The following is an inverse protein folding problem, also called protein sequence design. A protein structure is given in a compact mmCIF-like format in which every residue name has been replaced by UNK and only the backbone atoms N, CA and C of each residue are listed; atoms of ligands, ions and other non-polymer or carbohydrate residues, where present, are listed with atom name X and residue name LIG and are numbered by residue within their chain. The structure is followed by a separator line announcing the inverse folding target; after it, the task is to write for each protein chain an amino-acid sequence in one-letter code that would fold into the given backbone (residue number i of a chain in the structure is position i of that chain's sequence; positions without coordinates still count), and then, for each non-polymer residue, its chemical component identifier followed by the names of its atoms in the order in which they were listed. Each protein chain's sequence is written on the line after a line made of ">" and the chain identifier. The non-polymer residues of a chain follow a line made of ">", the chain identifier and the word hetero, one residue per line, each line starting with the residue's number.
data_IF_969186094538
#
_entry.id   IF_969186094538
#
_cell.length_a   1.000
_cell.length_b   1.000
_cell.length_c   1.000
_cell.angle_alpha   90.00
_cell.angle_beta   90.00
_cell.angle_gamma   90.00
#
_symmetry.space_group_name_H-M   'P 1'
#
loop_
_entity.id
_entity.type
_entity.pdbx_description
1 polymer ?
#
# COMPACT_ATOMS: atom_id res chain seq x y z
N UNK A 1 -16.27 6.42 -19.57
CA UNK A 1 -16.14 4.76 -20.14
C UNK A 1 -15.56 4.54 -21.33
N UNK A 2 -14.86 5.42 -22.07
CA UNK A 2 -13.94 5.21 -23.45
C UNK A 2 -12.92 5.01 -22.85
N UNK A 3 -12.10 5.89 -21.73
CA UNK A 3 -10.82 6.04 -21.87
C UNK A 3 -10.52 5.33 -20.56
N UNK A 4 -11.54 4.17 -19.70
CA UNK A 4 -10.73 2.79 -19.19
C UNK A 4 -10.86 1.60 -19.91
N UNK A 5 -11.44 2.02 -21.70
CA UNK A 5 -12.37 1.21 -22.08
C UNK A 5 -13.02 0.15 -22.15
N UNK A 6 -14.01 0.53 -21.16
CA UNK A 6 -15.24 -0.50 -20.28
C UNK A 6 -14.59 -1.43 -19.07
N UNK A 7 -13.61 -1.01 -18.88
CA UNK A 7 -13.23 -1.72 -17.74
C UNK A 7 -13.68 -1.62 -16.30
N UNK A 8 -13.95 -0.28 -16.03
CA UNK A 8 -14.93 0.29 -15.40
C UNK A 8 -15.89 0.75 -15.99
N UNK A 9 -17.05 0.63 -15.34
CA UNK A 9 -18.36 0.57 -15.90
C UNK A 9 -19.22 1.04 -14.49
N UNK A 10 -19.92 1.89 -14.61
CA UNK A 10 -21.29 2.10 -13.80
C UNK A 10 -22.49 1.15 -13.45
N UNK A 11 -22.76 1.19 -12.22
CA UNK A 11 -23.11 -0.26 -11.71
C UNK A 11 -22.48 -1.53 -11.50
N UNK A 12 -21.48 -1.62 -11.89
CA UNK A 12 -20.29 -3.21 -11.90
C UNK A 12 -19.61 -2.79 -10.78
N UNK A 13 -19.10 -3.48 -9.57
CA UNK A 13 -18.58 -3.42 -8.68
C UNK A 13 -16.73 -3.56 -9.32
N UNK A 14 -16.28 -3.31 -8.67
CA UNK A 14 -14.19 -3.39 -9.13
C UNK A 14 -13.73 -3.46 -7.94
N UNK A 15 -12.69 -3.63 -8.20
CA UNK A 15 -11.62 -3.30 -6.92
C UNK A 15 -11.10 -1.81 -7.07
N UNK A 16 -11.00 -0.92 -6.23
CA UNK A 16 -10.92 0.31 -6.02
C UNK A 16 -9.40 0.15 -6.12
N UNK A 17 -8.41 -0.73 -5.67
CA UNK A 17 -7.09 -0.67 -5.80
C UNK A 17 -6.86 -0.32 -7.16
N UNK A 18 -7.69 -1.56 -8.20
CA UNK A 18 -7.42 -1.06 -9.71
C UNK A 18 -7.67 -0.18 -10.30
N UNK A 19 -9.09 -0.04 -9.61
CA UNK A 19 -9.55 1.91 -9.88
C UNK A 19 -8.71 2.79 -9.56
N UNK A 20 -7.89 2.74 -8.64
CA UNK A 20 -7.42 3.92 -8.42
C UNK A 20 -5.99 4.07 -8.85
N UNK A 21 -5.18 2.55 -9.28
CA UNK A 21 -3.89 2.36 -10.13
C UNK A 21 -4.10 3.02 -11.55
N UNK A 22 -5.36 2.33 -12.28
CA UNK A 22 -5.25 3.08 -13.34
C UNK A 22 -5.72 4.72 -13.14
N UNK A 23 -6.73 5.10 -12.36
CA UNK A 23 -7.31 6.76 -12.42
C UNK A 23 -5.53 7.29 -12.47
N UNK A 24 -4.63 7.28 -11.56
CA UNK A 24 -3.64 8.29 -11.24
C UNK A 24 -2.93 7.67 -12.37
N UNK A 25 -2.35 6.61 -12.63
CA UNK A 25 -1.27 6.23 -14.25
C UNK A 25 -2.49 6.87 -15.29
N UNK A 26 -3.35 7.27 -15.69
CA UNK A 26 -4.41 7.79 -16.71
C UNK A 26 -3.93 9.34 -17.01
N UNK A 27 -3.94 9.52 -15.54
CA UNK A 27 -4.14 11.11 -14.84
C UNK A 27 -2.80 11.46 -15.05
N UNK A 28 -1.46 10.74 -14.82
CA UNK A 28 -0.31 11.01 -14.73
C UNK A 28 0.35 11.05 -16.47
N UNK A 29 -0.20 9.74 -17.58
CA UNK A 29 -0.02 10.14 -18.74
C UNK A 29 -1.02 11.68 -19.58
N UNK A 30 -1.98 12.00 -18.77
CA UNK A 30 -2.28 12.94 -19.70
C UNK A 30 -2.34 14.52 -19.15
N UNK A 31 -1.74 14.30 -18.01
CA UNK A 31 -0.69 15.80 -17.41
C UNK A 31 0.47 15.90 -17.46
N UNK A 32 0.99 14.52 -18.05
CA UNK A 32 2.57 15.29 -18.15
C UNK A 32 2.76 15.31 -19.41
N UNK A 33 4.28 16.79 -19.56
CA UNK A 33 4.43 17.65 -20.77
C UNK A 33 5.29 16.50 -21.73
N UNK A 34 5.40 17.31 -22.88
CA UNK A 34 6.04 16.90 -23.59
C UNK A 34 7.56 17.01 -23.38
N UNK A 35 8.00 18.06 -22.69
CA UNK A 35 8.90 18.45 -21.95
C UNK A 35 9.31 17.82 -20.85
N UNK A 36 8.51 17.77 -20.42
CA UNK A 36 9.02 17.07 -18.29
C UNK A 36 8.21 16.01 -18.21
N UNK A 37 9.30 14.60 -17.69
CA UNK A 37 8.36 13.47 -17.60
C UNK A 37 7.34 13.05 -16.51
N UNK A 38 7.64 14.34 -15.46
CA UNK A 38 6.99 14.41 -14.53
C UNK A 38 5.44 14.73 -14.70
N UNK A 39 4.54 14.70 -13.67
CA UNK A 39 3.54 15.61 -13.71
C UNK A 39 3.14 15.85 -12.06
N UNK A 40 2.01 16.87 -11.69
CA UNK A 40 1.52 16.61 -10.45
C UNK A 40 0.92 15.44 -9.69
N UNK A 41 0.92 14.16 -10.41
CA UNK A 41 0.38 13.11 -9.59
C UNK A 41 2.13 12.26 -9.60
N UNK A 42 2.75 12.34 -10.20
CA UNK A 42 4.23 11.88 -9.48
C UNK A 42 4.99 13.06 -8.53
N UNK A 43 4.07 14.21 -8.85
CA UNK A 43 5.31 15.27 -7.98
C UNK A 43 4.43 15.08 -6.42
N UNK A 44 3.03 14.65 -6.19
CA UNK A 44 2.40 14.43 -5.42
C UNK A 44 2.47 12.81 -4.14
N UNK A 45 2.15 11.77 -5.49
CA UNK A 45 2.44 10.63 -4.81
C UNK A 45 3.47 9.52 -5.24
N UNK A 46 4.52 9.58 -5.99
CA UNK A 46 5.26 9.00 -6.46
C UNK A 46 6.93 8.78 -5.28
N UNK A 47 6.82 8.21 -4.33
CA UNK A 47 7.21 7.34 -3.69
C UNK A 47 8.51 6.55 -4.95
N UNK A 48 9.87 6.13 -4.39
CA UNK A 48 10.95 5.29 -4.59
C UNK A 48 11.10 3.73 -3.93
N UNK A 49 11.12 2.77 -4.22
CA UNK A 49 11.42 1.79 -3.43
C UNK A 49 12.79 0.55 -3.81
N UNK A 50 13.36 0.79 -3.16
CA UNK A 50 14.53 -0.26 -3.42
C UNK A 50 14.03 -1.70 -3.06
N UNK A 51 14.54 -2.60 -4.09
CA UNK A 51 14.13 -3.99 -3.87
C UNK A 51 15.49 -4.77 -4.30
N UNK A 52 15.84 -5.74 -3.41
CA UNK A 52 17.23 -6.42 -3.44
C UNK A 52 16.32 -7.69 -3.05
N UNK A 53 17.02 -8.59 -4.41
CA UNK A 53 16.32 -9.68 -4.67
C UNK A 53 17.63 -10.90 -4.65
N UNK A 54 17.37 -11.80 -3.90
CA UNK A 54 17.98 -13.01 -3.31
C UNK A 54 18.00 -14.09 -4.22
N UNK A 55 18.19 -14.88 -5.23
CA UNK A 55 17.68 -16.08 -5.52
C UNK A 55 18.52 -17.47 -5.13
N UNK A 56 17.84 -18.63 -4.65
CA UNK A 56 18.22 -19.57 -4.29
C UNK A 56 19.69 -20.46 -5.41
N UNK A 57 20.92 -20.40 -4.62
CA UNK A 57 21.74 -20.93 -5.56
C UNK A 57 22.46 -19.90 -6.30
N UNK A 58 21.91 -18.91 -5.94
CA UNK A 58 22.63 -17.78 -6.76
C UNK A 58 23.56 -16.78 -5.64
N UNK A 59 24.44 -16.36 -5.78
CA UNK A 59 25.77 -15.74 -4.97
C UNK A 59 25.13 -14.16 -4.95
N UNK A 60 24.90 -13.57 -6.34
CA UNK A 60 24.59 -12.46 -6.63
C UNK A 60 23.30 -12.00 -6.47
N UNK A 61 23.47 -10.98 -5.48
CA UNK A 61 22.19 -9.74 -4.80
C UNK A 61 22.03 -8.81 -6.07
N UNK A 62 20.56 -8.84 -6.64
CA UNK A 62 20.27 -7.95 -7.92
C UNK A 62 19.52 -6.76 -6.42
N UNK A 63 19.89 -6.01 -7.07
CA UNK A 63 19.85 -4.55 -6.44
C UNK A 63 18.83 -3.55 -7.70
N UNK A 64 17.47 -3.38 -7.45
CA UNK A 64 16.93 -2.48 -8.69
C UNK A 64 15.82 -1.39 -7.71
N UNK A 65 15.88 -0.40 -8.16
CA UNK A 65 15.05 0.87 -7.56
C UNK A 65 13.26 1.05 -8.62
N UNK A 66 12.77 1.40 -7.97
CA UNK A 66 11.23 1.14 -8.53
C UNK A 66 10.64 2.22 -8.56
N UNK A 67 10.05 3.13 -9.14
CA UNK A 67 9.01 4.15 -8.46
C UNK A 67 7.45 3.34 -7.80
N UNK A 68 6.53 3.97 -7.23
CA UNK A 68 5.45 3.44 -6.39
C UNK A 68 4.85 4.91 -6.26
N UNK A 69 3.13 4.53 -6.41
CA UNK A 69 2.03 5.11 -5.99
C UNK A 69 1.28 4.66 -5.01
N UNK A 70 1.44 3.59 -4.60
CA UNK A 70 0.61 2.85 -3.66
C UNK A 70 1.83 1.30 -2.87
N UNK A 71 1.79 1.66 -1.62
CA UNK A 71 2.24 0.70 -0.84
C UNK A 71 1.79 -0.33 -0.41
N UNK A 72 1.50 -1.69 -1.08
CA UNK A 72 0.89 -2.94 -0.44
C UNK A 72 1.29 -3.82 0.62
N UNK A 73 0.39 -3.45 1.71
CA UNK A 73 0.59 -4.32 3.11
C UNK A 73 -0.11 -5.79 3.06
N UNK A 74 1.07 -6.46 3.82
CA UNK A 74 0.59 -7.68 3.25
C UNK A 74 -0.34 -8.35 4.90
N UNK A 75 -1.36 -8.72 5.03
CA UNK A 75 -2.52 -8.78 6.27
C UNK A 75 -1.64 -10.38 6.86
N UNK A 76 -1.62 -10.29 8.20
CA UNK A 76 -1.42 -11.67 8.52
C UNK A 76 -2.81 -12.46 7.80
N UNK A 77 -2.02 -13.67 7.83
CA UNK A 77 -3.61 -14.72 7.24
C UNK A 77 -4.31 -14.70 8.76
N UNK A 78 -5.25 -15.27 8.72
CA UNK A 78 -6.56 -15.35 9.57
C UNK A 78 -6.32 -16.70 10.37
N UNK A 79 -6.43 -16.63 11.44
CA UNK A 79 -6.57 -17.57 12.48
C UNK A 79 -7.29 -18.88 11.68
N UNK A 80 -6.07 -20.41 11.64
CA UNK A 80 -6.93 -21.38 10.78
C UNK A 80 -7.82 -21.93 11.60
N UNK A 81 -7.88 -21.91 13.29
CA UNK A 81 -8.42 -22.75 13.81
C UNK A 81 -9.71 -21.74 15.15
N UNK A 82 -11.07 -21.80 14.62
CA UNK A 82 -11.74 -21.24 15.68
C UNK A 82 -11.72 -21.79 16.31
N UNK A 83 -11.03 -21.50 17.73
CA UNK A 83 -11.57 -22.42 19.22
C UNK A 83 -12.63 -22.02 19.44
N UNK A 84 -13.36 -23.32 19.58
CA UNK A 84 -14.59 -23.49 20.37
C UNK A 84 -15.21 -22.71 21.45
N UNK A 85 -14.52 -22.28 22.00
CA UNK A 85 -14.69 -20.86 23.12
C UNK A 85 -13.83 -19.64 22.78
N UNK A 86 -13.02 -19.24 21.90
CA UNK A 86 -13.08 -17.99 21.98
C UNK A 86 -14.22 -17.25 20.55
N UNK A 87 -14.67 -16.58 21.23
CA UNK A 87 -15.82 -15.98 20.43
C UNK A 87 -15.48 -15.05 19.55
N UNK A 88 -15.55 -15.31 18.00
CA UNK A 88 -15.41 -14.26 16.96
C UNK A 88 -14.44 -13.50 17.27
N UNK A 89 -13.24 -13.30 17.95
CA UNK A 89 -12.50 -12.21 17.80
C UNK A 89 -11.63 -11.96 16.51
N UNK A 90 -12.64 -10.53 16.22
CA UNK A 90 -11.71 -9.81 15.01
C UNK A 90 -10.25 -9.68 15.38
N UNK A 91 -9.35 -10.37 14.32
CA UNK A 91 -7.61 -10.30 14.44
C UNK A 91 -7.54 -8.80 14.30
N UNK A 92 -6.28 -8.36 14.95
CA UNK A 92 -6.27 -7.09 15.04
C UNK A 92 -4.16 -7.03 14.68
N UNK A 93 -4.06 -6.05 14.04
CA UNK A 93 -2.02 -6.26 13.73
C UNK A 93 -2.14 -4.17 13.69
N UNK A 94 -1.09 -4.07 14.05
CA UNK A 94 -0.82 -2.34 14.12
C UNK A 94 0.01 -2.15 12.70
N UNK A 95 -0.40 -1.35 12.15
CA UNK A 95 0.29 -0.75 10.62
C UNK A 95 1.88 -0.83 11.01
N UNK A 96 2.25 -0.90 11.97
CA UNK A 96 3.67 -0.80 12.10
C UNK A 96 4.13 -1.54 11.63
N UNK A 97 3.45 -2.84 12.36
CA UNK A 97 4.14 -4.21 12.09
C UNK A 97 4.25 -4.69 10.26
N UNK A 98 2.86 -4.34 9.86
CA UNK A 98 2.97 -4.20 8.68
C UNK A 98 4.15 -3.55 7.50
N UNK A 99 4.18 -2.23 8.07
CA UNK A 99 5.42 -1.13 7.46
C UNK A 99 7.00 -1.69 7.54
N UNK A 100 6.84 -3.02 8.43
CA UNK A 100 8.45 -4.11 8.53
C UNK A 100 8.57 -4.46 7.29
N UNK A 101 7.75 -4.75 6.69
CA UNK A 101 7.77 -5.02 5.15
C UNK A 101 8.98 -4.29 4.18
N UNK A 102 8.81 -2.74 4.61
CA UNK A 102 9.74 -1.71 3.85
C UNK A 102 10.84 -1.50 4.58
N UNK A 103 11.49 -2.02 5.76
CA UNK A 103 12.51 -1.66 6.23
C UNK A 103 14.04 -1.83 5.43
N UNK A 104 13.76 -2.52 4.71
CA UNK A 104 15.10 -3.27 4.37
C UNK A 104 16.22 -4.21 4.78
N UNK A 105 15.21 -4.96 5.83
CA UNK A 105 15.65 -6.42 6.68
C UNK A 105 14.62 -7.49 6.28
N UNK A 106 13.36 -7.02 6.45
CA UNK A 106 12.61 -7.93 6.55
C UNK A 106 12.29 -8.68 5.59
N UNK A 107 12.88 -10.36 5.81
CA UNK A 107 12.66 -11.10 4.26
C UNK A 107 11.33 -11.66 4.03
N UNK A 108 10.77 -10.84 2.79
CA UNK A 108 9.59 -11.67 1.93
C UNK A 108 10.24 -12.90 1.13
N UNK A 109 9.43 -13.97 1.06
CA UNK A 109 10.05 -15.35 0.47
C UNK A 109 8.69 -15.44 -0.57
N UNK A 110 9.89 -15.17 -1.75
CA UNK A 110 8.60 -15.43 -3.37
C UNK A 110 8.52 -16.80 -4.01
N UNK A 111 7.66 -17.23 -3.43
CA UNK A 111 7.77 -18.79 -4.40
C UNK A 111 7.76 -18.60 -5.96
N UNK A 112 6.92 -18.19 -6.75
CA UNK A 112 6.78 -17.55 -7.91
C UNK A 112 7.32 -16.46 -8.67
N UNK A 113 8.07 -16.69 -9.69
CA UNK A 113 7.88 -17.65 -10.57
C UNK A 113 9.30 -18.03 -10.33
N UNK A 114 10.29 -18.22 -9.23
CA UNK A 114 11.64 -18.85 -8.87
C UNK A 114 12.00 -18.53 -7.61
N UNK A 115 12.04 -19.21 -6.78
CA UNK A 115 12.09 -19.18 -5.07
C UNK A 115 13.06 -18.01 -4.61
N UNK A 116 13.29 -16.86 -4.06
CA UNK A 116 13.44 -15.64 -4.02
C UNK A 116 13.57 -15.39 -2.75
N UNK A 117 14.02 -15.02 -2.34
CA UNK A 117 14.17 -13.90 -0.92
C UNK A 117 14.23 -12.41 -1.09
N UNK A 118 13.39 -11.41 -0.91
CA UNK A 118 13.22 -10.25 -1.34
C UNK A 118 13.10 -9.33 0.16
N UNK A 119 13.95 -8.21 0.07
CA UNK A 119 13.60 -7.16 0.97
C UNK A 119 13.30 -6.15 0.20
N UNK A 120 12.45 -5.23 0.80
CA UNK A 120 11.88 -4.02 -0.24
C UNK A 120 12.59 -2.93 1.32
N UNK A 121 12.88 -2.16 0.77
CA UNK A 121 13.68 -0.74 1.56
C UNK A 121 12.46 0.82 0.75
N UNK A 122 11.95 1.57 1.55
CA UNK A 122 11.13 2.49 0.60
C UNK A 122 12.68 3.96 0.96
N UNK A 123 13.17 4.58 0.11
CA UNK A 123 14.56 5.34 -0.32
C UNK A 123 14.23 6.69 -0.55
N UNK A 124 12.69 6.85 -0.69
CA UNK A 124 11.85 8.19 -0.73
C UNK A 124 10.23 7.99 -0.54
N UNK A 125 9.76 8.63 0.18
CA UNK A 125 8.53 8.96 0.85
C UNK A 125 8.24 10.45 0.04
N UNK A 126 6.66 9.68 -0.60
CA UNK A 126 6.07 10.95 -1.18
C UNK A 126 5.13 11.81 0.18
N UNK A 127 4.87 13.02 -0.83
CA UNK A 127 4.24 14.49 0.32
C UNK A 127 2.72 13.30 0.40
N UNK A 128 2.05 12.82 -0.61
CA UNK A 128 0.92 11.95 -0.03
C UNK A 128 1.34 10.70 -0.54
N UNK A 129 0.88 9.95 1.23
CA UNK A 129 1.37 8.45 1.09
C UNK A 129 0.26 7.41 0.97
N UNK A 130 -0.11 6.97 0.34
CA UNK A 130 -1.20 5.44 0.36
C UNK A 130 -0.91 4.38 0.68
N UNK A 131 -1.31 3.63 1.49
CA UNK A 131 -1.53 2.31 1.99
C UNK A 131 -2.37 1.73 1.32
N UNK A 132 -2.48 0.59 0.82
CA UNK A 132 -3.43 -0.77 0.78
C UNK A 132 -3.34 -2.06 1.31
N UNK A 133 -4.00 -1.87 2.10
CA UNK A 133 -3.82 -3.36 3.19
C UNK A 133 -4.91 -4.26 1.43
N UNK A 134 -3.84 -5.48 1.26
CA UNK A 134 -4.04 -6.37 0.79
C UNK A 134 -5.16 -7.44 1.50
N UNK A 135 -6.69 -7.10 1.71
CA UNK A 135 -7.47 -7.95 2.20
C UNK A 135 -8.16 -9.26 1.75
N UNK A 136 -8.43 -8.96 -0.49
CA UNK A 136 -8.82 -9.56 -0.53
C UNK A 136 -8.20 -10.79 -1.43
N UNK A 137 -7.62 -12.14 -1.27
CA UNK A 137 -7.14 -13.00 -2.01
C UNK A 137 -8.12 -14.17 -2.46
N UNK A 138 -7.80 -14.28 -4.07
CA UNK A 138 -8.70 -15.53 -4.68
C UNK A 138 -8.08 -16.68 -4.67
N UNK A 139 -8.50 -17.48 -3.98
CA UNK A 139 -8.23 -19.16 -4.06
C UNK A 139 -8.84 -19.94 -5.47
N UNK A 140 -8.32 -21.10 -5.69
CA UNK A 140 -8.99 -21.97 -6.46
C UNK A 140 -10.80 -21.78 -6.46
N UNK A 141 -11.28 -21.47 -5.58
CA UNK A 141 -13.08 -21.75 -4.87
C UNK A 141 -13.45 -20.47 -5.38
N UNK A 142 -12.86 -19.24 -4.16
CA UNK A 142 -13.65 -18.46 -4.03
C UNK A 142 -13.35 -17.34 -3.96
N UNK A 143 -13.00 -15.89 -3.74
CA UNK A 143 -12.51 -14.99 -2.84
C UNK A 143 -12.90 -14.47 -1.98
N UNK A 144 -11.76 -14.53 -0.69
CA UNK A 144 -11.51 -14.63 0.44
C UNK A 144 -11.21 -12.81 0.85
N UNK A 145 -11.92 -12.84 2.10
CA UNK A 145 -11.73 -11.43 2.81
C UNK A 145 -11.23 -11.30 4.17
N UNK A 146 -9.79 -11.15 3.82
CA UNK A 146 -9.00 -10.81 5.50
C UNK A 146 -9.91 -9.82 6.32
N UNK A 147 -10.20 -10.55 7.58
CA UNK A 147 -11.23 -9.42 8.19
C UNK A 147 -10.55 -8.67 8.95
N UNK A 148 -9.07 -8.76 9.68
CA UNK A 148 -8.14 -8.18 10.23
C UNK A 148 -7.87 -6.82 10.35
N UNK A 149 -8.43 -6.18 11.75
CA UNK A 149 -8.42 -4.72 11.70
C UNK A 149 -6.76 -4.37 11.95
N UNK A 150 -6.81 -2.97 11.43
CA UNK A 150 -5.62 -3.05 11.33
C UNK A 150 -5.67 -1.31 12.27
N UNK A 151 -4.83 -1.19 13.01
CA UNK A 151 -4.30 -0.05 14.16
C UNK A 151 -3.42 0.73 13.85
N UNK A 152 -4.27 2.32 13.32
CA UNK A 152 -3.05 3.05 12.74
C UNK A 152 -3.35 4.09 13.67
N UNK A 153 -2.32 5.54 14.02
CA UNK A 153 -2.81 6.77 14.48
C UNK A 153 -3.21 7.66 13.28
N UNK A 154 -4.16 8.29 13.63
CA UNK A 154 -4.55 9.01 12.61
C UNK A 154 -4.06 10.50 13.07
N UNK A 155 -2.99 11.39 13.76
CA UNK A 155 -2.16 12.08 13.42
C UNK A 155 -0.72 11.82 13.89
N UNK A 156 0.28 12.70 13.73
CA UNK A 156 1.59 12.86 13.59
C UNK A 156 2.52 11.44 13.44
N UNK A 157 1.48 10.65 12.63
CA UNK A 157 2.45 9.30 12.45
C UNK A 157 3.73 9.28 12.03
N UNK A 158 4.99 9.14 12.62
CA UNK A 158 6.13 9.11 12.18
C UNK A 158 6.60 7.51 11.75
N UNK A 159 7.27 7.61 10.09
CA UNK A 159 7.67 6.60 9.27
C UNK A 159 8.96 6.67 9.61
N UNK A 160 9.69 7.08 10.16
CA UNK A 160 11.11 6.86 10.57
C UNK A 160 11.27 5.73 10.84
N UNK A 161 10.75 5.76 12.43
CA UNK A 161 10.86 4.33 13.13
C UNK A 161 10.72 3.26 12.74
N UNK A 162 10.00 2.66 11.39
CA UNK A 162 9.46 1.72 10.57
C UNK A 162 10.37 1.64 9.28
N UNK A 163 10.94 2.89 8.20
CA UNK A 163 11.51 3.31 7.84
C UNK A 163 12.73 3.80 7.73
N UNK A 164 13.93 2.99 7.79
CA UNK A 164 15.30 3.67 8.65
C UNK A 164 15.81 4.34 7.86
N UNK A 165 15.42 4.09 6.81
CA UNK A 165 16.06 4.96 5.20
C UNK A 165 15.94 5.72 4.55
N UNK A 166 14.57 6.51 5.05
CA UNK A 166 14.30 8.46 4.97
C UNK A 166 15.09 9.16 5.72
N UNK A 167 15.68 10.25 4.51
CA UNK A 167 16.62 10.81 4.54
C UNK A 167 16.40 11.31 6.03
N UNK A 168 17.50 11.66 7.31
CA UNK A 168 17.75 13.00 8.25
C UNK A 168 17.67 13.82 7.33
N UNK A 169 16.69 14.84 8.31
CA UNK A 169 16.88 16.50 7.96
C UNK A 169 18.51 16.63 7.82
N UNK A 170 19.23 17.04 6.70
CA UNK A 170 20.45 17.58 6.83
C UNK A 170 20.10 19.12 7.48
N UNK A 171 20.74 19.72 8.54
CA UNK A 171 20.61 21.11 9.26
C UNK A 171 20.33 21.86 7.89
N UNK A 172 18.95 22.14 7.95
CA UNK A 172 18.26 23.36 6.46
C UNK A 172 17.22 22.76 5.95
N UNK A 173 17.09 21.68 5.40
CA UNK A 173 15.70 20.91 4.88
C UNK A 173 14.90 20.61 5.54
N UNK A 174 14.02 20.72 5.50
CA UNK A 174 12.21 20.44 6.19
C UNK A 174 11.42 19.13 5.27
N UNK A 175 12.46 17.86 5.95
CA UNK A 175 12.19 16.84 4.91
C UNK A 175 11.43 16.08 6.82
N UNK A 176 9.89 16.47 6.67
CA UNK A 176 8.83 15.54 7.60
C UNK A 176 8.59 14.65 7.26
N UNK A 177 8.90 13.76 8.10
CA UNK A 177 8.57 12.39 7.49
C UNK A 177 7.23 12.18 8.98
N UNK A 178 6.75 12.99 9.07
CA UNK A 178 5.04 12.38 9.89
C UNK A 178 4.21 13.07 8.96
N UNK A 179 2.89 12.14 8.79
CA UNK A 179 2.11 11.89 8.29
C UNK A 179 0.52 12.02 8.76
N UNK A 180 -0.22 12.39 8.60
CA UNK A 180 -1.59 12.99 9.13
C UNK A 180 -2.77 12.22 8.34
N UNK A 181 -3.54 11.49 9.12
CA UNK A 181 -4.43 10.69 7.88
C UNK A 181 -5.55 11.46 7.78
N UNK A 182 -5.75 11.78 6.17
CA UNK A 182 -6.57 12.62 5.87
C UNK A 182 -8.04 11.72 4.60
N UNK A 183 -7.25 10.43 4.81
CA UNK A 183 -8.69 9.41 4.26
C UNK A 183 -8.49 8.13 4.58
N UNK A 184 -9.58 7.31 4.69
CA UNK A 184 -9.92 5.98 4.78
C UNK A 184 -10.71 5.48 4.16
N UNK A 185 -10.62 4.54 3.33
CA UNK A 185 -12.00 3.77 2.16
C UNK A 185 -11.40 1.95 2.54
N UNK A 186 -13.04 1.98 3.33
CA UNK A 186 -13.34 0.64 4.13
C UNK A 186 -14.15 -0.09 3.20
N UNK A 187 -13.93 -1.18 2.88
CA UNK A 187 -15.41 -1.91 2.37
C UNK A 187 -16.06 -3.06 3.26
N UNK A 188 -17.16 -3.30 3.44
CA UNK A 188 -18.36 -4.03 4.22
C UNK A 188 -18.90 -5.00 3.41
N UNK A 189 -18.86 -5.35 4.28
CA UNK A 189 -20.03 -7.01 3.48
C UNK A 189 -19.09 -8.08 3.18
N UNK A 190 -19.36 -8.80 2.04
CA UNK A 190 -18.76 -10.20 1.66
C UNK A 190 -18.10 -9.86 -0.14
N UNK A 191 -16.68 -10.26 0.12
CA UNK A 191 -15.94 -9.93 -1.12
C UNK A 191 -16.66 -9.55 -2.36
N UNK A 192 -18.06 -10.16 -2.70
CA UNK A 192 -19.01 -10.00 -4.44
C UNK A 192 -19.93 -9.52 -3.99
N UNK A 193 -20.33 -9.16 -3.25
CA UNK A 193 -21.88 -8.06 -2.78
C UNK A 193 -21.22 -7.28 -1.29
N UNK A 194 -20.55 -6.49 -1.39
CA UNK A 194 -20.18 -5.63 -0.57
C UNK A 194 -20.36 -4.16 -0.84
N UNK A 195 -19.71 -3.07 0.16
CA UNK A 195 -19.79 -1.83 -0.50
C UNK A 195 -18.69 -1.10 -0.03
N UNK A 196 -17.92 0.12 -0.75
CA UNK A 196 -17.21 0.63 -0.23
C UNK A 196 -17.59 2.15 0.38
N UNK A 197 -16.99 2.74 1.94
CA UNK A 197 -17.33 3.70 2.98
C UNK A 197 -15.95 4.62 2.08
N UNK A 198 -16.24 5.72 3.13
CA UNK A 198 -14.79 6.65 2.37
C UNK A 198 -14.94 7.36 3.75
N UNK A 199 -13.99 7.89 4.50
CA UNK A 199 -13.88 8.64 5.87
C UNK A 199 -12.88 9.61 5.27
N UNK A 200 -13.64 10.77 5.40
CA UNK A 200 -12.20 11.77 4.74
C UNK A 200 -12.38 13.41 6.03
N UNK A 201 -11.33 13.59 6.13
CA UNK A 201 -10.53 14.34 7.14
C UNK A 201 -11.57 15.63 6.83
N UNK A 202 -12.14 16.18 7.33
CA UNK A 202 -12.72 18.02 6.70
C UNK A 202 -11.39 19.11 7.60
N UNK A 203 -10.39 19.46 6.83
CA UNK A 203 -9.56 20.79 7.08
C UNK A 203 -10.04 21.69 7.80
N UNK A 204 -11.34 21.90 8.00
CA UNK A 204 -12.53 22.97 8.35
C UNK A 204 -12.34 22.75 10.14
N UNK A 205 -12.26 21.25 10.23
CA UNK A 205 -12.57 21.16 11.72
C UNK A 205 -11.46 21.42 12.93
N UNK A 206 -9.94 21.94 12.49
CA UNK A 206 -8.30 21.88 12.54
C UNK A 206 -8.44 23.34 13.41
N UNK A 207 -9.19 24.46 12.84
CA UNK A 207 -9.42 25.57 13.47
C UNK A 207 -9.92 26.06 14.62
#
# INVERSE_FOLDING_TARGET
>A
MKASKKRFRIGQQSDPVEFMSWLLNTLHMDLRTSKDASSIIHQCFQGELEVVREYQGNENKEISRMPFLMLGLDLPPPPLFKDVMEKNIIPQVALFDLLKKFDGETVTEVVRPKLARMRYRVTKSPPYLMFHMVRFKKNNFFKEKNPTLVNFPVKDMELRDYIPSLPTAVEGEKVSSKYNLIANIVHDGKPEDGYFRVFVQRKSQEL
#
